data_IF_290251328106
#
_entry.id   IF_290251328106
#
_cell.length_a   1.000
_cell.length_b   1.000
_cell.length_c   1.000
_cell.angle_alpha   90.00
_cell.angle_beta   90.00
_cell.angle_gamma   90.00
#
_symmetry.space_group_name_H-M   'P 1'
#
loop_
_entity.id
_entity.type
_entity.pdbx_description
1 polymer ?
#
# COMPACT_ATOMS: atom_id res chain seq x y z
N UNK A 1 4.92 10.79 6.54
CA UNK A 1 4.59 10.22 5.44
C UNK A 1 5.84 11.39 3.97
N UNK A 2 5.72 10.02 2.75
CA UNK A 2 7.05 10.33 1.99
C UNK A 2 6.13 10.14 0.23
N UNK A 3 6.27 11.18 -0.68
CA UNK A 3 5.66 10.72 -1.60
C UNK A 3 6.73 9.42 -2.16
N UNK A 4 6.46 8.29 -3.14
CA UNK A 4 6.29 7.36 -3.69
C UNK A 4 7.49 7.72 -4.24
N UNK A 5 8.30 8.64 -5.32
CA UNK A 5 9.22 8.79 -5.67
C UNK A 5 10.34 8.80 -5.18
N UNK A 6 10.51 9.02 -4.22
CA UNK A 6 11.47 9.07 -3.00
C UNK A 6 11.87 7.77 -2.56
N UNK A 7 11.81 6.94 -2.81
CA UNK A 7 12.13 5.38 -2.55
C UNK A 7 12.13 4.79 -4.66
N UNK A 8 11.44 5.26 -5.06
CA UNK A 8 10.99 4.59 -6.41
C UNK A 8 11.39 5.72 -7.68
N UNK A 9 12.59 6.27 -7.41
CA UNK A 9 13.24 7.67 -8.00
C UNK A 9 13.28 7.19 -9.84
N UNK A 10 13.00 6.00 -10.59
CA UNK A 10 13.03 5.65 -11.76
C UNK A 10 11.77 5.11 -12.08
N UNK A 11 10.39 5.39 -11.33
CA UNK A 11 9.37 4.80 -11.90
C UNK A 11 8.59 6.35 -11.96
N UNK A 12 8.58 6.76 -13.37
CA UNK A 12 7.77 8.08 -13.58
C UNK A 12 6.43 7.92 -13.23
N UNK A 13 5.74 6.80 -12.72
CA UNK A 13 3.91 6.92 -12.53
C UNK A 13 4.06 7.71 -11.26
N UNK A 14 5.40 7.46 -10.18
CA UNK A 14 5.37 7.96 -8.87
C UNK A 14 4.77 9.40 -8.53
N UNK A 15 5.74 10.23 -9.85
CA UNK A 15 5.51 11.64 -9.81
C UNK A 15 4.19 11.89 -9.99
N UNK A 16 3.53 11.14 -10.07
CA UNK A 16 2.23 11.57 -10.67
C UNK A 16 0.90 11.10 -9.61
N UNK A 17 1.46 10.42 -8.67
CA UNK A 17 0.50 10.13 -7.94
C UNK A 17 0.01 11.43 -6.27
N UNK A 18 -1.20 11.57 -6.39
CA UNK A 18 -1.45 12.77 -5.53
C UNK A 18 -1.96 11.89 -4.11
N UNK A 19 -2.64 10.93 -3.62
CA UNK A 19 -3.70 10.19 -3.06
C UNK A 19 -3.12 9.20 -2.74
N UNK A 20 -2.06 8.57 -2.59
CA UNK A 20 -1.34 7.92 -1.77
C UNK A 20 0.57 7.62 -1.44
N UNK A 21 0.95 7.33 -0.53
CA UNK A 21 2.19 7.89 0.10
C UNK A 21 2.36 6.79 1.05
N UNK A 22 3.77 6.90 1.05
CA UNK A 22 4.34 5.94 2.03
C UNK A 22 4.47 6.22 3.05
N UNK A 23 4.04 5.79 4.56
CA UNK A 23 4.61 5.79 5.76
C UNK A 23 5.83 5.29 6.61
N UNK A 24 6.84 6.14 6.17
CA UNK A 24 8.12 5.59 6.97
C UNK A 24 8.58 4.61 5.69
N UNK A 25 9.78 3.67 5.79
CA UNK A 25 9.96 3.39 4.01
C UNK A 25 9.03 2.32 3.11
N UNK A 26 8.35 1.42 4.33
CA UNK A 26 7.85 -0.13 4.03
C UNK A 26 6.65 0.13 4.34
N UNK A 27 5.87 1.05 4.50
CA UNK A 27 4.61 1.02 4.51
C UNK A 27 3.83 1.94 3.07
N UNK A 28 2.87 1.31 2.71
CA UNK A 28 2.27 2.31 1.27
C UNK A 28 0.90 2.09 1.52
N UNK A 29 0.38 3.19 1.81
CA UNK A 29 -1.36 3.79 2.00
C UNK A 29 -1.79 4.42 1.17
N UNK A 30 -2.95 3.49 1.06
CA UNK A 30 -4.03 4.80 -0.26
C UNK A 30 -5.19 5.14 0.19
N UNK A 31 -5.24 6.24 1.27
CA UNK A 31 -6.62 6.11 1.71
C UNK A 31 -8.17 6.19 0.76
N UNK A 32 -9.08 5.60 0.97
CA UNK A 32 -10.28 5.36 0.08
C UNK A 32 -11.22 7.01 0.66
N UNK A 33 -11.00 7.80 -0.85
CA UNK A 33 -11.41 9.21 -0.32
C UNK A 33 -13.17 9.07 -0.99
N UNK A 34 -13.82 8.77 -1.49
CA UNK A 34 -14.79 8.14 -2.35
C UNK A 34 -16.03 7.65 -1.67
N UNK A 35 -17.02 8.15 -1.54
CA UNK A 35 -18.10 7.86 -0.78
C UNK A 35 -18.86 6.63 -1.03
N UNK A 36 -19.41 5.45 -0.17
CA UNK A 36 -20.20 4.43 -0.55
C UNK A 36 -19.00 3.42 -1.51
N UNK A 37 -17.69 3.31 -1.48
CA UNK A 37 -16.70 2.45 -2.07
C UNK A 37 -16.48 0.83 -1.13
N UNK A 38 -16.58 0.10 -1.48
CA UNK A 38 -16.14 -1.20 -0.91
C UNK A 38 -14.75 -2.16 -1.03
N UNK A 39 -14.33 -1.18 -2.19
CA UNK A 39 -13.02 -1.57 -3.28
C UNK A 39 -11.81 -0.69 -3.51
N UNK A 40 -10.82 -0.09 -3.54
CA UNK A 40 -10.11 0.75 -3.84
C UNK A 40 -9.01 0.44 -5.10
N UNK A 41 -8.82 0.62 -6.00
CA UNK A 41 -7.97 0.69 -7.00
C UNK A 41 -6.52 2.35 -6.91
N UNK A 42 -5.37 1.45 -6.58
CA UNK A 42 -4.26 2.14 -6.36
C UNK A 42 -3.15 1.56 -7.53
N UNK A 43 -2.22 2.22 -7.30
CA UNK A 43 -0.50 1.93 -7.82
C UNK A 43 0.52 0.86 -6.77
N UNK A 44 1.03 0.70 -6.85
CA UNK A 44 1.83 -0.66 -6.03
C UNK A 44 3.17 -0.09 -7.08
N UNK A 45 4.41 0.39 -6.37
CA UNK A 45 5.67 0.55 -7.34
C UNK A 45 6.48 -1.10 -7.31
N UNK A 46 7.20 -1.01 -8.12
CA UNK A 46 8.07 -2.48 -8.85
C UNK A 46 8.24 -3.14 -6.84
N UNK A 47 7.97 -3.41 -5.86
CA UNK A 47 8.54 -4.21 -5.03
C UNK A 47 7.48 -5.71 -4.91
N UNK A 48 7.90 -6.03 -3.88
CA UNK A 48 6.81 -7.40 -3.09
C UNK A 48 6.11 -6.96 -2.40
N UNK A 49 4.82 -6.50 -2.10
CA UNK A 49 3.95 -5.54 -1.16
C UNK A 49 3.13 -7.02 -0.70
N UNK A 50 3.05 -6.45 0.74
CA UNK A 50 2.13 -8.04 1.59
C UNK A 50 0.80 -7.31 1.88
N UNK A 51 -0.76 -7.00 1.72
CA UNK A 51 -1.59 -6.36 2.32
C UNK A 51 -2.02 -6.82 3.74
N UNK A 52 -2.38 -5.83 4.40
CA UNK A 52 -2.00 -6.00 6.09
C UNK A 52 -3.19 -6.61 6.84
N UNK A 53 -4.05 -6.68 6.04
CA UNK A 53 -5.24 -7.57 6.49
C UNK A 53 -5.54 -8.93 6.00
N UNK A 54 -5.02 -8.88 4.53
CA UNK A 54 -5.35 -10.45 4.09
C UNK A 54 -4.06 -11.27 4.09
N UNK A 55 -2.93 -9.96 4.36
CA UNK A 55 -1.65 -11.57 3.88
C UNK A 55 -1.45 -11.30 2.43
N UNK A 56 -2.25 -11.36 1.45
CA UNK A 56 -2.27 -11.43 0.16
C UNK A 56 -0.87 -10.99 -0.46
N UNK A 57 -0.02 -11.14 -1.49
CA UNK A 57 1.09 -10.64 -1.94
C UNK A 57 0.38 -9.80 -3.51
N UNK A 58 1.57 -9.12 -3.65
CA UNK A 58 1.21 -8.23 -4.83
C UNK A 58 2.55 -7.60 -5.39
N UNK A 59 2.82 -8.17 -6.20
CA UNK A 59 3.76 -7.56 -7.12
C UNK A 59 3.57 -6.12 -7.63
N UNK A 60 4.26 -4.90 -8.27
CA UNK A 60 4.14 -3.88 -8.63
C UNK A 60 3.12 -3.81 -9.96
N UNK A 61 2.44 -2.34 -10.05
CA UNK A 61 1.34 -2.31 -11.37
C UNK A 61 -0.02 -1.42 -10.63
N UNK A 62 -0.75 -1.53 -11.34
CA UNK A 62 -2.14 -1.26 -10.74
C UNK A 62 -3.07 -2.44 -10.41
N UNK A 63 -4.00 -2.11 -8.90
CA UNK A 63 -4.24 -2.97 -8.91
C UNK A 63 -5.31 -2.31 -8.16
N UNK A 64 -6.48 -3.53 -8.08
CA UNK A 64 -8.12 -3.43 -6.91
C UNK A 64 -7.70 -4.48 -5.68
N UNK A 65 -8.24 -3.38 -4.58
CA UNK A 65 -8.26 -4.86 -3.96
C UNK A 65 -9.96 -4.31 -2.79
N UNK A 66 -10.26 -5.49 -2.13
CA UNK A 66 -11.06 -4.68 -1.15
C UNK A 66 -10.88 -4.03 0.32
N UNK A 67 -11.99 -3.00 0.29
CA UNK A 67 -11.92 -1.71 1.55
C UNK A 67 -12.70 -1.50 1.79
N UNK A 68 -13.43 -2.37 2.94
CA UNK A 68 -14.18 -2.12 3.44
C UNK A 68 -14.19 -0.96 4.80
N UNK A 69 -14.68 -0.26 5.29
CA UNK A 69 -14.84 0.14 6.55
C UNK A 69 -14.09 -0.11 7.53
N UNK A 70 -12.83 -0.02 7.90
CA UNK A 70 -11.80 -0.74 8.84
C UNK A 70 -10.75 -1.34 8.94
N UNK A 71 -10.80 -1.81 6.85
CA UNK A 71 -9.63 -2.40 6.50
C UNK A 71 -9.40 -1.66 4.99
N UNK A 72 -8.76 -0.11 5.48
CA UNK A 72 -8.20 0.88 4.23
C UNK A 72 -7.06 0.03 3.68
N UNK A 73 -6.82 0.46 2.38
CA UNK A 73 -5.50 0.30 1.16
C UNK A 73 -4.27 0.11 1.73
N UNK A 74 -3.89 -0.85 3.15
CA UNK A 74 -2.60 -0.37 3.62
C UNK A 74 -1.35 -1.86 3.29
N UNK A 75 -0.60 -1.79 2.75
CA UNK A 75 0.40 -2.70 2.39
C UNK A 75 1.87 -2.54 2.88
N UNK A 76 2.60 -3.87 3.08
CA UNK A 76 4.19 -3.60 3.24
C UNK A 76 4.97 -4.32 2.64
N UNK A 77 6.17 -3.68 2.50
CA UNK A 77 7.00 -4.33 1.89
C UNK A 77 7.28 -5.86 2.24
N UNK A 78 7.33 -6.59 1.99
CA UNK A 78 7.90 -8.40 2.24
C UNK A 78 8.83 -8.55 2.57
N UNK A 79 10.00 -7.78 2.34
CA UNK A 79 11.76 -8.03 2.95
C UNK A 79 11.53 -6.96 4.25
N UNK A 80 10.58 -5.94 4.57
CA UNK A 80 10.91 -5.19 5.64
C UNK A 80 11.37 -5.81 6.73
N UNK A 81 12.15 -5.30 7.61
CA UNK A 81 12.56 -5.99 9.15
C UNK A 81 11.66 -5.43 9.84
N UNK A 82 10.41 -5.02 10.07
CA UNK A 82 9.32 -4.92 10.66
C UNK A 82 7.89 -6.07 9.66
N UNK A 83 8.51 -6.74 9.12
CA UNK A 83 6.95 -7.89 8.97
C UNK A 83 6.78 -8.16 9.32
N UNK A 84 7.23 -8.77 10.29
CA UNK A 84 6.77 -9.51 12.01
C UNK A 84 5.82 -8.44 12.34
N UNK A 85 5.91 -7.17 12.68
CA UNK A 85 5.22 -5.97 13.00
C UNK A 85 4.02 -6.29 12.89
N UNK A 86 4.16 -6.14 10.99
CA UNK A 86 3.16 -5.85 10.41
C UNK A 86 1.89 -6.64 10.20
N UNK A 87 2.53 -8.01 10.20
CA UNK A 87 2.11 -9.12 9.86
C UNK A 87 0.92 -9.21 11.24
N UNK A 88 1.53 -8.55 12.09
CA UNK A 88 0.68 -9.26 13.29
C UNK A 88 -0.89 -8.48 13.63
N UNK A 89 -1.22 -7.07 12.93
CA UNK A 89 -2.00 -6.15 12.69
C UNK A 89 -3.21 -7.06 11.99
N UNK A 90 -2.91 -8.19 11.28
CA UNK A 90 -3.83 -8.83 10.94
C UNK A 90 -5.00 -10.02 12.10
N UNK A 91 -4.41 -9.37 13.33
CA UNK A 91 -5.39 -10.24 14.76
C UNK A 91 -5.39 -9.70 15.66
N UNK A 92 -5.36 -8.07 15.44
CA UNK A 92 -6.20 -6.96 16.10
C UNK A 92 -7.56 -6.83 15.45
#
# INVERSE_FOLDING_TARGET
MRPLFLHYENDTTTYTLKYQYLLGQDLLVAPVHEQGRRDWTLYLPEDLWVNIWTGEAHHGGEITVDAPIGKPPVFYRAKSEWASLFASLRNI
#
